data_IF_006497673367
#
_entry.id   IF_006497673367
#
_cell.length_a   1.000
_cell.length_b   1.000
_cell.length_c   1.000
_cell.angle_alpha   90.00
_cell.angle_beta   90.00
_cell.angle_gamma   90.00
#
_symmetry.space_group_name_H-M   'P 1'
#
loop_
_entity.id
_entity.type
_entity.pdbx_description
1 polymer ?
#
# COMPACT_ATOMS: atom_id res chain seq x y z
N UNK A 1 45.43 42.14 1.05
CA UNK A 1 44.18 42.42 1.84
C UNK A 1 43.49 41.79 2.79
N UNK A 2 43.72 42.17 4.49
CA UNK A 2 42.16 40.80 5.01
C UNK A 2 41.22 41.17 4.88
N UNK A 3 40.50 41.69 4.45
CA UNK A 3 39.62 42.03 3.77
C UNK A 3 39.11 40.91 2.71
N UNK A 4 39.45 40.50 1.80
CA UNK A 4 39.67 39.53 0.98
C UNK A 4 39.39 38.16 1.28
N UNK A 5 40.48 37.98 2.43
CA UNK A 5 40.31 36.33 3.10
C UNK A 5 39.31 35.81 3.88
N UNK A 6 38.55 37.43 4.58
CA UNK A 6 37.47 36.97 5.24
C UNK A 6 36.19 36.82 4.36
N UNK A 7 35.94 37.33 3.29
CA UNK A 7 34.90 37.07 2.57
C UNK A 7 35.28 35.86 1.78
N UNK A 8 36.55 35.58 1.25
CA UNK A 8 36.20 34.00 0.98
C UNK A 8 35.74 32.79 1.75
N UNK A 9 36.16 33.25 3.27
CA UNK A 9 35.97 32.20 4.15
C UNK A 9 34.68 31.98 4.53
N UNK A 10 33.78 32.79 4.40
CA UNK A 10 32.72 33.47 4.74
C UNK A 10 31.60 32.70 2.88
N UNK A 11 31.93 32.95 1.73
CA UNK A 11 31.74 32.33 0.85
C UNK A 11 31.73 30.81 0.93
N UNK A 12 32.83 30.13 1.77
CA UNK A 12 32.91 28.59 1.41
C UNK A 12 32.11 27.97 3.09
N UNK A 13 31.82 28.87 4.10
CA UNK A 13 30.80 28.80 4.92
C UNK A 13 29.28 28.66 4.27
N UNK A 14 28.94 29.63 3.98
CA UNK A 14 27.66 29.55 3.30
C UNK A 14 27.62 28.37 2.00
N UNK A 15 28.67 28.15 1.42
CA UNK A 15 28.37 26.83 -0.07
C UNK A 15 28.71 25.71 1.10
N UNK A 16 29.12 25.37 2.02
CA UNK A 16 29.12 24.18 2.78
C UNK A 16 27.39 23.89 3.55
N UNK A 17 26.99 25.26 4.17
CA UNK A 17 26.20 25.07 4.86
C UNK A 17 24.51 24.65 3.82
N UNK A 18 24.67 25.01 2.54
CA UNK A 18 23.59 25.23 1.48
C UNK A 18 23.93 23.64 1.18
N UNK A 19 25.38 23.31 1.37
CA UNK A 19 25.43 21.20 0.96
C UNK A 19 24.85 20.63 1.57
N UNK A 20 25.12 20.80 3.10
CA UNK A 20 24.60 20.11 4.21
C UNK A 20 22.69 20.07 4.00
N UNK A 21 22.42 21.16 3.69
CA UNK A 21 20.52 21.22 3.69
C UNK A 21 20.40 20.63 2.70
N UNK A 22 20.97 21.14 1.44
CA UNK A 22 21.13 20.17 0.27
C UNK A 22 20.39 18.61 0.54
N UNK A 23 21.54 18.35 1.25
CA UNK A 23 22.11 16.89 1.75
C UNK A 23 20.70 16.19 1.99
N UNK A 24 20.45 16.96 3.43
CA UNK A 24 19.32 16.69 4.60
C UNK A 24 18.34 16.71 3.73
N UNK A 25 17.48 17.73 2.54
CA UNK A 25 16.26 17.86 1.95
C UNK A 25 16.21 16.70 1.33
N UNK A 26 17.76 16.33 0.05
CA UNK A 26 17.89 15.10 -0.68
C UNK A 26 17.40 13.82 0.29
N UNK A 27 17.03 13.53 1.15
CA UNK A 27 17.47 12.35 2.07
C UNK A 27 15.95 12.23 2.60
N UNK A 28 15.62 13.52 2.96
CA UNK A 28 14.00 13.05 3.41
C UNK A 28 12.92 13.28 2.57
N UNK A 29 13.45 14.09 1.29
CA UNK A 29 12.24 13.54 0.18
C UNK A 29 12.51 12.14 -0.41
N UNK A 30 13.80 11.42 -0.35
CA UNK A 30 13.57 9.88 -0.60
C UNK A 30 13.08 9.28 0.51
N UNK A 31 13.06 9.73 1.75
CA UNK A 31 12.46 8.66 2.96
C UNK A 31 10.73 8.69 2.59
N UNK A 32 10.54 10.48 2.97
CA UNK A 32 9.14 10.31 1.92
C UNK A 32 8.35 9.67 0.49
N UNK A 33 9.15 10.07 -0.44
CA UNK A 33 9.06 9.00 -1.37
C UNK A 33 9.27 7.50 -1.10
N UNK A 34 9.30 6.84 -0.51
CA UNK A 34 9.69 5.69 -0.60
C UNK A 34 8.46 4.94 0.17
N UNK A 35 8.46 5.96 1.29
CA UNK A 35 7.11 5.73 2.00
C UNK A 35 5.72 5.75 1.55
N UNK A 36 5.47 6.76 0.70
CA UNK A 36 4.47 7.01 -0.20
C UNK A 36 4.76 5.80 -1.77
N UNK A 37 5.45 5.40 -1.76
CA UNK A 37 5.26 4.26 -3.16
C UNK A 37 4.73 3.02 -2.49
N UNK A 38 5.10 2.86 -0.94
CA UNK A 38 4.84 1.69 0.22
C UNK A 38 3.31 1.36 0.08
N UNK A 39 2.82 3.11 0.23
CA UNK A 39 1.69 3.01 0.95
C UNK A 39 0.76 3.13 -0.89
N UNK A 40 1.21 3.66 -1.70
CA UNK A 40 -0.01 3.54 -3.26
C UNK A 40 1.05 2.26 -3.75
N UNK A 41 1.32 1.49 -3.23
CA UNK A 41 1.98 -0.14 -3.53
C UNK A 41 0.80 -1.08 -2.94
N UNK A 42 0.76 -0.81 -1.44
CA UNK A 42 -0.47 -1.32 -0.76
C UNK A 42 -2.33 -1.25 -1.48
N UNK A 43 -2.15 0.04 -2.00
CA UNK A 43 -3.33 0.55 -2.16
C UNK A 43 -4.02 -0.11 -3.35
N UNK A 44 -2.26 0.34 -4.57
CA UNK A 44 -2.80 -0.70 -5.73
C UNK A 44 -3.25 -2.12 -5.48
N UNK A 45 -2.75 -2.90 -4.73
CA UNK A 45 -2.45 -4.08 -4.41
C UNK A 45 -4.31 -4.72 -4.14
N UNK A 46 -4.40 -3.97 -3.42
CA UNK A 46 -6.25 -4.47 -2.88
C UNK A 46 -7.11 -3.53 -3.51
N UNK A 47 -6.84 -2.69 -4.58
CA UNK A 47 -7.64 -2.47 -5.45
C UNK A 47 -7.54 -3.46 -6.42
N UNK A 48 -6.77 -4.27 -6.95
CA UNK A 48 -6.49 -5.27 -8.10
C UNK A 48 -7.36 -6.38 -7.44
N UNK A 49 -7.04 -6.68 -6.02
CA UNK A 49 -7.60 -8.09 -5.26
C UNK A 49 -9.55 -7.53 -5.46
N UNK A 50 -9.55 -6.09 -4.96
CA UNK A 50 -11.12 -5.91 -5.14
C UNK A 50 -11.97 -6.18 -6.41
N UNK A 51 -10.95 -6.33 -7.54
CA UNK A 51 -11.41 -6.06 -8.88
C UNK A 51 -11.53 -7.25 -9.63
N UNK A 52 -10.85 -8.33 -8.61
CA UNK A 52 -10.79 -10.04 -8.91
C UNK A 52 -11.66 -10.73 -8.00
N UNK A 53 -12.10 -9.97 -6.73
CA UNK A 53 -13.10 -11.19 -5.89
C UNK A 53 -14.23 -11.38 -7.03
N UNK A 54 -15.23 -10.79 -7.39
CA UNK A 54 -16.52 -11.10 -8.44
C UNK A 54 -16.06 -12.00 -8.90
N UNK A 55 -14.82 -12.48 -9.53
CA UNK A 55 -14.78 -13.23 -11.13
C UNK A 55 -14.46 -14.78 -9.97
N UNK A 56 -13.12 -14.55 -8.73
CA UNK A 56 -13.01 -15.24 -8.27
C UNK A 56 -14.13 -16.30 -7.75
N UNK A 57 -14.97 -15.16 -6.94
CA UNK A 57 -16.30 -16.06 -6.27
C UNK A 57 -17.29 -16.37 -7.46
N UNK A 58 -17.08 -16.60 -8.54
CA UNK A 58 -18.17 -16.65 -9.90
C UNK A 58 -17.44 -18.65 -10.23
N UNK A 59 -16.53 -18.89 -10.18
CA UNK A 59 -16.03 -20.36 -10.15
C UNK A 59 -16.30 -21.32 -9.21
N UNK A 60 -17.12 -20.93 -7.61
CA UNK A 60 -17.10 -21.61 -6.70
C UNK A 60 -18.82 -22.37 -6.27
N UNK A 61 -19.06 -22.04 -8.02
CA UNK A 61 -20.50 -22.93 -7.61
C UNK A 61 -21.87 -22.20 -7.07
N UNK A 62 -21.28 -20.80 -6.19
CA UNK A 62 -22.13 -20.10 -5.10
C UNK A 62 -23.73 -19.45 -6.74
N UNK A 63 -24.79 -19.46 -5.73
CA UNK A 63 -25.67 -18.83 -6.31
C UNK A 63 -25.58 -17.63 -6.52
N UNK A 64 -26.06 -16.76 -7.23
CA UNK A 64 -26.16 -15.53 -7.62
C UNK A 64 -26.23 -14.65 -6.20
N UNK A 65 -26.97 -15.12 -5.10
CA UNK A 65 -27.28 -14.21 -4.01
C UNK A 65 -26.49 -14.81 -3.16
N UNK A 66 -26.25 -15.94 -2.87
CA UNK A 66 -24.87 -15.94 -2.02
C UNK A 66 -23.59 -15.21 -2.81
N UNK A 67 -23.27 -15.46 -4.14
CA UNK A 67 -22.20 -14.71 -4.78
C UNK A 67 -22.07 -13.13 -3.94
N UNK A 68 -23.66 -12.48 -4.47
CA UNK A 68 -23.54 -11.17 -4.09
C UNK A 68 -23.32 -10.73 -2.53
N UNK A 69 -23.72 -11.34 -1.59
CA UNK A 69 -23.79 -11.70 -0.08
C UNK A 69 -22.17 -11.60 0.47
N UNK A 70 -21.55 -12.63 -0.36
CA UNK A 70 -20.27 -12.84 -0.12
C UNK A 70 -19.26 -12.17 -0.73
N UNK A 71 -19.46 -11.23 -2.16
CA UNK A 71 -18.91 -9.99 -2.22
C UNK A 71 -19.05 -8.83 -1.42
N UNK A 72 -20.30 -8.60 -0.40
CA UNK A 72 -20.54 -7.46 0.36
C UNK A 72 -19.96 -7.87 1.58
N UNK A 73 -19.49 -9.06 2.31
CA UNK A 73 -19.18 -9.20 2.90
C UNK A 73 -17.72 -9.38 3.10
N UNK A 74 -16.97 -9.83 2.38
CA UNK A 74 -15.53 -10.07 2.25
C UNK A 74 -15.04 -8.97 1.81
N UNK A 75 -15.69 -7.96 0.60
CA UNK A 75 -14.99 -6.44 0.27
C UNK A 75 -14.86 -5.10 1.64
N UNK A 76 -15.67 -6.25 2.47
CA UNK A 76 -16.16 -4.72 4.07
C UNK A 76 -14.99 -4.25 4.25
N UNK A 77 -13.98 -4.95 4.88
CA UNK A 77 -12.78 -4.93 5.41
C UNK A 77 -11.58 -5.62 4.79
N UNK A 78 -9.97 -4.85 4.24
CA UNK A 78 -9.24 -4.83 3.83
C UNK A 78 -8.74 -6.17 3.94
N UNK A 79 -8.60 -6.76 5.69
CA UNK A 79 -7.88 -8.02 5.72
C UNK A 79 -8.92 -9.47 5.45
N UNK A 80 -10.10 -9.05 5.26
CA UNK A 80 -11.00 -10.36 4.73
C UNK A 80 -10.22 -10.48 2.88
N UNK A 81 -10.32 -9.62 2.72
CA UNK A 81 -10.06 -9.73 1.34
C UNK A 81 -8.72 -10.58 1.01
N UNK A 82 -7.54 -9.96 2.05
CA UNK A 82 -6.72 -10.56 1.95
C UNK A 82 -6.44 -12.06 2.37
N UNK A 83 -6.93 -12.68 3.53
CA UNK A 83 -7.70 -13.73 4.08
C UNK A 83 -8.32 -14.75 2.64
N UNK A 84 -9.34 -14.33 2.16
CA UNK A 84 -9.42 -14.99 1.01
C UNK A 84 -8.84 -14.78 -0.15
N UNK A 85 -8.19 -14.33 -0.56
CA UNK A 85 -7.22 -14.36 -1.33
C UNK A 85 -5.87 -15.53 -1.09
N UNK A 86 -5.77 -15.73 0.32
CA UNK A 86 -4.90 -16.37 0.95
C UNK A 86 -4.77 -17.73 0.85
N UNK A 87 -6.47 -18.15 0.76
CA UNK A 87 -6.88 -19.37 1.30
C UNK A 87 -6.98 -20.45 -0.12
N UNK A 88 -6.08 -21.70 -0.01
CA UNK A 88 -6.14 -22.97 -1.98
C UNK A 88 -8.00 -22.49 -1.75
N UNK A 89 -7.81 -22.81 -3.42
CA UNK A 89 -8.92 -22.82 -4.07
C UNK A 89 -9.81 -23.44 -3.79
N UNK A 90 -9.29 -24.94 -3.62
CA UNK A 90 -9.97 -26.29 -3.07
C UNK A 90 -10.71 -25.95 -1.64
N UNK A 91 -10.50 -25.06 -0.62
CA UNK A 91 -11.06 -24.62 0.35
C UNK A 91 -11.76 -23.03 0.85
N UNK A 92 -11.94 -22.59 -0.57
CA UNK A 92 -12.20 -21.29 -1.15
C UNK A 92 -14.05 -21.19 -0.61
N UNK A 93 -14.47 -22.72 -1.08
CA UNK A 93 -16.01 -22.67 -1.48
C UNK A 93 -16.49 -22.82 0.17
N UNK A 94 -15.52 -23.39 0.59
CA UNK A 94 -16.20 -23.37 2.65
C UNK A 94 -15.88 -22.78 2.92
N UNK A 95 -15.18 -21.97 3.23
CA UNK A 95 -14.85 -20.93 4.03
C UNK A 95 -15.94 -19.73 3.28
N UNK A 96 -15.84 -19.63 2.29
CA UNK A 96 -17.44 -18.86 1.78
C UNK A 96 -18.75 -18.92 2.49
N UNK A 97 -19.41 -20.17 2.79
CA UNK A 97 -20.18 -20.82 2.95
C UNK A 97 -20.05 -20.26 4.38
N UNK A 98 -19.16 -21.11 5.38
CA UNK A 98 -19.04 -20.75 6.83
C UNK A 98 -19.32 -19.00 6.89
N UNK A 99 -18.73 -18.52 6.59
CA UNK A 99 -18.59 -16.78 6.51
C UNK A 99 -20.05 -16.38 6.31
N UNK A 100 -20.43 -16.75 5.03
CA UNK A 100 -22.44 -16.53 5.33
C UNK A 100 -23.00 -17.03 5.81
N UNK A 101 -23.15 -18.21 6.36
CA UNK A 101 -23.70 -18.71 7.93
C UNK A 101 -23.12 -17.74 8.99
N UNK A 102 -22.14 -17.78 8.89
CA UNK A 102 -21.49 -16.57 10.26
C UNK A 102 -20.84 -17.61 11.64
N UNK A 103 -20.45 -18.62 11.08
CA UNK A 103 -19.32 -19.88 11.89
C UNK A 103 -18.65 -18.55 11.74
N UNK A 104 -17.97 -18.08 11.00
CA UNK A 104 -16.51 -17.37 11.26
C UNK A 104 -16.77 -15.69 11.08
#
# INVERSE_FOLDING_TARGET
>A
SVRSGKRARISENLVKGLSEVASILGREIRAASSEISRAVGFDVELSEKRSKLNQELSVLGLTTMERHRATRKIASEPETIDIFFSIPDVEKKEWVQALLQGDI
#
